data_IF_026511700989
#
_entry.id   IF_026511700989
#
_cell.length_a   1.000
_cell.length_b   1.000
_cell.length_c   1.000
_cell.angle_alpha   90.00
_cell.angle_beta   90.00
_cell.angle_gamma   90.00
#
_symmetry.space_group_name_H-M   'P 1'
#
loop_
_entity.id
_entity.type
_entity.pdbx_description
1 polymer ?
#
# COMPACT_ATOMS: atom_id res chain seq x y z
N UNK A 1 -20.30 -24.75 -12.67
CA UNK A 1 -20.66 -23.56 -12.20
C UNK A 1 -21.64 -23.78 -11.28
N UNK A 2 -21.94 -23.79 -10.16
CA UNK A 2 -22.75 -23.77 -9.04
C UNK A 2 -24.19 -23.14 -9.10
N UNK A 3 -25.38 -23.45 -9.36
CA UNK A 3 -26.37 -22.69 -9.60
C UNK A 3 -26.63 -21.31 -8.70
N UNK A 4 -25.78 -21.71 -7.74
CA UNK A 4 -25.58 -20.15 -6.87
C UNK A 4 -24.22 -19.72 -6.83
N UNK A 5 -23.70 -18.04 -6.22
CA UNK A 5 -22.76 -17.11 -6.03
C UNK A 5 -22.81 -16.23 -5.24
N UNK A 6 -22.31 -16.47 -4.41
CA UNK A 6 -21.54 -15.56 -3.15
C UNK A 6 -20.68 -14.69 -3.32
N UNK A 7 -21.15 -13.43 -3.22
CA UNK A 7 -20.16 -12.46 -3.58
C UNK A 7 -20.18 -11.71 -2.33
N UNK A 8 -19.02 -11.72 -1.26
CA UNK A 8 -18.35 -11.10 -0.14
C UNK A 8 -17.93 -9.23 -0.23
N UNK A 9 -18.96 -8.30 -0.32
CA UNK A 9 -18.81 -7.04 -0.47
C UNK A 9 -18.07 -6.61 0.30
N UNK A 10 -17.22 -7.63 1.22
CA UNK A 10 -16.79 -6.93 2.42
C UNK A 10 -15.32 -7.72 2.48
N UNK A 11 -14.42 -7.07 3.03
CA UNK A 11 -12.93 -7.69 3.55
C UNK A 11 -13.23 -8.31 5.35
N UNK A 12 -12.21 -9.35 5.18
CA UNK A 12 -11.75 -9.18 7.08
C UNK A 12 -11.51 -8.35 7.28
N UNK A 13 -11.68 -7.27 8.11
CA UNK A 13 -11.59 -6.42 9.28
C UNK A 13 -12.51 -5.20 8.86
N UNK A 14 -13.38 -4.99 7.82
CA UNK A 14 -13.88 -4.04 7.52
C UNK A 14 -14.92 -3.46 8.31
N UNK A 15 -15.12 -2.22 8.40
CA UNK A 15 -15.99 -1.33 9.35
C UNK A 15 -17.24 -1.25 8.42
N UNK A 16 -18.43 -2.12 9.36
CA UNK A 16 -19.75 -2.03 8.52
C UNK A 16 -20.46 -1.15 9.79
N UNK A 17 -21.65 -0.41 8.85
CA UNK A 17 -22.40 -0.02 10.06
C UNK A 17 -24.00 -0.57 9.56
N UNK A 18 -25.10 0.23 10.52
CA UNK A 18 -26.29 -0.25 10.21
C UNK A 18 -26.69 -0.60 9.16
N UNK A 19 -27.21 -1.39 8.62
CA UNK A 19 -27.87 -1.94 6.91
C UNK A 19 -26.60 -1.46 5.99
N UNK A 20 -25.50 -1.93 5.69
CA UNK A 20 -24.49 -2.08 5.12
C UNK A 20 -24.85 -3.30 4.53
N UNK A 21 -24.59 -3.56 3.26
CA UNK A 21 -24.59 -4.70 2.82
C UNK A 21 -23.34 -5.48 2.92
N UNK A 22 -23.04 -6.91 3.25
CA UNK A 22 -21.93 -7.56 3.45
C UNK A 22 -21.55 -8.43 2.66
N UNK A 23 -22.45 -8.74 1.52
CA UNK A 23 -22.62 -10.06 0.59
C UNK A 23 -23.97 -9.78 -0.32
N UNK A 24 -23.66 -10.30 -1.25
CA UNK A 24 -24.96 -10.95 -2.16
C UNK A 24 -24.66 -12.38 -2.60
N UNK A 25 -26.06 -12.43 -2.67
CA UNK A 25 -26.21 -14.06 -3.35
C UNK A 25 -26.97 -13.94 -4.63
N UNK A 26 -26.37 -14.59 -5.54
CA UNK A 26 -26.73 -14.13 -6.76
C UNK A 26 -27.25 -15.77 -7.15
N UNK A 27 -28.11 -16.09 -8.16
CA UNK A 27 -28.65 -17.19 -9.18
C UNK A 27 -29.57 -17.97 -8.24
N UNK A 28 -29.90 -18.64 -7.81
CA UNK A 28 -31.51 -19.48 -7.29
C UNK A 28 -32.52 -18.61 -6.64
N UNK A 29 -33.70 -18.54 -6.56
CA UNK A 29 -34.91 -17.90 -6.04
C UNK A 29 -35.62 -19.04 -5.33
N UNK A 30 -36.08 -18.10 -4.27
CA UNK A 30 -37.08 -19.03 -3.73
C UNK A 30 -36.52 -19.98 -1.89
N UNK A 31 -36.85 -20.90 -1.72
CA UNK A 31 -36.55 -21.15 0.01
C UNK A 31 -35.29 -21.83 -0.23
N UNK A 32 -34.62 -21.90 -0.94
CA UNK A 32 -33.09 -22.69 -1.22
C UNK A 32 -32.27 -21.13 -0.87
N UNK A 33 -32.56 -20.02 -1.37
CA UNK A 33 -31.97 -19.14 -1.30
C UNK A 33 -32.34 -18.08 -0.16
N UNK A 34 -32.82 -18.19 0.56
CA UNK A 34 -33.55 -18.21 2.13
C UNK A 34 -32.25 -18.92 2.87
N UNK A 35 -32.36 -20.67 3.20
CA UNK A 35 -31.50 -21.02 3.63
C UNK A 35 -29.98 -20.53 3.47
N UNK A 36 -30.01 -20.21 2.31
CA UNK A 36 -28.21 -19.91 1.88
C UNK A 36 -27.58 -18.67 2.47
N UNK A 37 -28.79 -17.78 2.29
CA UNK A 37 -28.77 -16.08 2.96
C UNK A 37 -28.62 -16.78 4.93
N UNK A 38 -29.43 -17.37 5.39
CA UNK A 38 -29.35 -17.66 6.96
C UNK A 38 -27.53 -18.19 6.97
N UNK A 39 -27.57 -18.91 6.14
CA UNK A 39 -25.84 -19.61 6.12
C UNK A 39 -24.80 -18.49 6.12
N UNK A 40 -24.78 -17.44 5.21
CA UNK A 40 -23.79 -16.51 5.00
C UNK A 40 -24.40 -15.67 6.34
N UNK A 41 -25.33 -15.34 6.78
CA UNK A 41 -25.78 -14.54 8.10
C UNK A 41 -24.91 -14.91 9.35
N UNK A 42 -24.98 -16.70 9.52
CA UNK A 42 -24.36 -17.10 10.54
C UNK A 42 -22.89 -17.22 10.23
N UNK A 43 -21.94 -17.42 9.33
CA UNK A 43 -20.73 -17.58 8.49
C UNK A 43 -19.73 -16.25 8.84
N UNK A 44 -20.75 -15.27 8.84
CA UNK A 44 -19.84 -13.90 8.98
C UNK A 44 -20.28 -13.49 10.54
N UNK A 45 -19.15 -13.26 11.25
CA UNK A 45 -18.94 -12.82 12.52
C UNK A 45 -18.73 -10.81 12.55
N UNK A 46 -19.49 -10.64 12.99
CA UNK A 46 -19.35 -9.02 13.45
C UNK A 46 -18.97 -8.86 15.24
N UNK A 47 -17.26 -8.15 14.64
CA UNK A 47 -17.28 -7.90 16.39
C UNK A 47 -16.41 -6.79 16.55
N UNK A 48 -16.96 -6.13 17.93
CA UNK A 48 -16.50 -5.01 18.47
C UNK A 48 -14.69 -4.44 18.17
N UNK A 49 -14.09 -5.89 18.60
CA UNK A 49 -12.47 -5.02 17.90
C UNK A 49 -11.97 -6.48 17.06
N UNK A 50 -10.51 -6.03 16.43
CA UNK A 50 -10.22 -6.69 15.48
C UNK A 50 -9.05 -7.49 16.26
N UNK A 51 -9.05 -8.80 15.90
CA UNK A 51 -8.34 -9.89 16.48
C UNK A 51 -6.89 -9.90 15.32
N UNK A 52 -5.85 -10.02 15.56
CA UNK A 52 -4.73 -10.29 14.65
C UNK A 52 -4.22 -11.87 14.77
N UNK A 53 -4.92 -12.49 15.68
CA UNK A 53 -4.87 -14.40 15.00
C UNK A 53 -5.98 -14.32 13.99
N UNK A 54 -6.89 -13.58 13.85
CA UNK A 54 -8.60 -13.84 12.89
C UNK A 54 -7.93 -13.18 11.65
N UNK A 55 -7.15 -11.66 11.27
CA UNK A 55 -7.56 -10.77 10.91
C UNK A 55 -5.81 -10.24 10.72
N UNK A 56 -5.04 -10.69 9.51
CA UNK A 56 -3.48 -10.57 9.20
C UNK A 56 -3.64 -9.28 8.67
N UNK A 57 -4.70 -8.57 7.92
CA UNK A 57 -4.79 -6.86 7.55
C UNK A 57 -5.20 -6.26 8.68
N UNK A 58 -5.11 -6.72 10.20
CA UNK A 58 -5.09 -5.97 11.30
C UNK A 58 -3.47 -5.55 11.70
N UNK A 59 -2.68 -6.86 11.44
CA UNK A 59 -1.17 -6.75 11.46
C UNK A 59 -0.58 -5.66 10.55
N UNK A 60 -1.04 -5.21 9.74
CA UNK A 60 -0.53 -4.36 8.88
C UNK A 60 -0.65 -3.03 8.97
N UNK A 61 -2.04 -2.45 9.60
CA UNK A 61 -2.35 -1.32 10.53
C UNK A 61 -1.78 -1.18 11.34
N UNK A 62 -1.81 -2.38 12.32
CA UNK A 62 -0.92 -1.97 13.81
C UNK A 62 0.53 -1.71 13.18
N UNK A 63 1.69 -2.12 12.56
CA UNK A 63 2.58 -1.56 11.83
C UNK A 63 2.93 -0.48 11.14
N UNK A 64 1.61 -0.17 10.25
CA UNK A 64 1.81 1.03 10.04
C UNK A 64 1.19 2.35 10.73
N UNK A 65 1.06 2.31 12.35
CA UNK A 65 0.46 2.83 13.04
C UNK A 65 1.19 2.96 13.73
N UNK A 66 2.45 2.30 14.00
CA UNK A 66 3.50 1.91 14.78
C UNK A 66 4.65 3.00 13.68
N UNK A 67 4.61 3.08 12.44
CA UNK A 67 5.73 3.89 11.81
C UNK A 67 5.22 5.27 11.86
N UNK A 68 3.68 5.48 11.27
CA UNK A 68 2.76 6.82 11.19
C UNK A 68 3.45 7.65 12.83
N UNK A 69 2.96 7.45 13.67
CA UNK A 69 3.72 7.32 15.16
C UNK A 69 4.66 7.96 15.47
N UNK A 70 5.72 7.09 14.77
CA UNK A 70 7.07 7.12 15.75
C UNK A 70 7.52 8.35 14.05
N UNK A 71 7.44 8.36 13.38
CA UNK A 71 7.94 9.07 11.99
C UNK A 71 7.20 10.52 12.24
N UNK A 72 6.06 10.89 12.47
CA UNK A 72 5.53 11.70 12.62
C UNK A 72 6.20 12.82 13.62
N UNK A 73 6.07 13.97 13.58
CA UNK A 73 6.26 15.11 14.73
C UNK A 73 6.18 14.64 15.81
N UNK A 74 5.25 14.02 16.28
CA UNK A 74 4.90 14.03 17.56
C UNK A 74 5.99 13.32 18.44
N UNK A 75 6.78 12.41 17.90
CA UNK A 75 7.52 11.26 18.38
C UNK A 75 8.91 11.55 17.86
N UNK A 76 9.54 11.84 16.50
CA UNK A 76 10.74 12.34 16.15
C UNK A 76 10.93 11.18 16.31
N UNK A 77 11.33 9.90 15.94
CA UNK A 77 12.02 8.24 16.49
C UNK A 77 11.82 7.72 15.13
N UNK A 78 12.95 7.84 14.51
CA UNK A 78 12.97 7.21 13.35
C UNK A 78 13.20 5.39 13.51
N UNK A 79 13.76 4.98 14.36
CA UNK A 79 14.57 3.57 14.80
C UNK A 79 13.43 2.77 14.58
N UNK A 80 12.28 2.66 15.53
CA UNK A 80 11.07 2.15 15.58
C UNK A 80 10.01 2.03 13.96
N UNK A 81 10.15 3.13 13.41
CA UNK A 81 9.16 3.59 11.89
C UNK A 81 10.08 3.06 11.01
N UNK A 82 11.60 3.14 10.65
CA UNK A 82 12.01 2.17 9.69
C UNK A 82 12.19 0.81 10.16
N UNK A 83 12.08 0.07 11.33
CA UNK A 83 11.68 -1.29 11.92
C UNK A 83 10.44 -1.72 11.22
N UNK A 84 9.14 -0.60 11.33
CA UNK A 84 7.93 -1.30 10.81
C UNK A 84 7.96 -1.27 9.56
N UNK A 85 8.76 0.26 8.71
CA UNK A 85 8.34 -0.19 7.50
C UNK A 85 8.95 -0.96 6.42
N UNK A 86 10.37 -1.15 6.88
CA UNK A 86 11.07 -2.58 6.58
C UNK A 86 10.34 -4.50 6.72
N UNK A 87 9.30 -3.96 8.41
CA UNK A 87 8.58 -5.26 8.13
C UNK A 87 7.80 -5.21 6.87
N UNK A 88 6.74 -4.01 6.81
CA UNK A 88 5.86 -4.15 5.59
C UNK A 88 6.33 -4.42 4.69
N UNK A 89 7.72 -4.23 4.39
CA UNK A 89 7.97 -4.51 3.34
C UNK A 89 8.31 -6.21 3.03
N UNK A 90 8.72 -6.61 4.05
CA UNK A 90 9.23 -8.19 4.25
C UNK A 90 7.97 -8.80 4.04
N UNK A 91 6.62 -8.30 4.36
CA UNK A 91 5.36 -8.64 4.53
C UNK A 91 4.94 -9.00 2.50
N UNK A 92 5.35 -7.48 1.90
CA UNK A 92 4.98 -7.20 0.79
C UNK A 92 5.62 -8.31 -0.46
N UNK A 93 7.00 -8.38 0.28
CA UNK A 93 7.36 -9.47 -0.90
C UNK A 93 7.26 -10.85 -0.90
N UNK A 94 6.84 -11.65 0.85
CA UNK A 94 6.20 -12.90 1.00
C UNK A 94 5.04 -13.09 0.51
N UNK A 95 4.14 -12.04 -0.13
CA UNK A 95 2.87 -12.46 -0.44
C UNK A 95 3.06 -12.28 -1.99
N UNK A 96 4.02 -11.43 -2.26
CA UNK A 96 4.00 -11.29 -4.16
C UNK A 96 4.57 -12.20 -4.68
N UNK A 97 5.58 -13.21 -3.86
CA UNK A 97 5.46 -14.54 -4.48
C UNK A 97 4.26 -15.44 -4.10
N UNK A 98 4.00 -15.81 -3.30
CA UNK A 98 2.59 -16.51 -3.05
C UNK A 98 1.73 -16.11 -4.18
N UNK A 99 1.86 -14.95 -4.52
CA UNK A 99 0.59 -14.94 -5.45
C UNK A 99 0.67 -15.02 -6.91
N UNK A 100 1.77 -15.29 -7.32
CA UNK A 100 2.32 -15.71 -8.96
C UNK A 100 2.13 -17.68 -8.47
N UNK A 101 1.57 -17.75 -7.43
CA UNK A 101 1.70 -19.62 -7.70
C UNK A 101 0.10 -19.95 -8.41
N UNK A 102 0.75 -20.62 -9.79
CA UNK A 102 -0.40 -20.99 -10.19
C UNK A 102 -1.73 -21.85 -9.55
N UNK A 103 -2.39 -20.83 -9.13
CA UNK A 103 -3.90 -21.45 -8.52
C UNK A 103 -3.62 -23.45 -9.48
N UNK A 104 -4.01 -24.41 -8.56
CA UNK A 104 -4.37 -25.15 -9.51
C UNK A 104 -5.77 -25.37 -10.12
N UNK A 105 -6.33 -25.76 -11.10
CA UNK A 105 -7.36 -26.27 -12.04
C UNK A 105 -8.36 -26.65 -11.21
N UNK A 106 -8.60 -26.17 -10.10
CA UNK A 106 -9.60 -26.60 -9.04
C UNK A 106 -11.10 -26.01 -10.19
N UNK A 107 -12.47 -26.65 -9.47
CA UNK A 107 -13.64 -26.07 -9.82
C UNK A 107 -14.03 -24.57 -9.21
N UNK A 108 -13.99 -23.84 -10.03
CA UNK A 108 -14.38 -22.38 -9.17
C UNK A 108 -15.06 -22.81 -7.69
N UNK A 109 -15.34 -22.01 -6.93
CA UNK A 109 -16.04 -21.89 -5.69
C UNK A 109 -16.88 -21.52 -5.48
N UNK A 110 -18.35 -21.42 -5.41
CA UNK A 110 -19.17 -20.32 -5.22
C UNK A 110 -19.56 -19.54 -4.45
N UNK A 111 -17.76 -18.78 -4.06
CA UNK A 111 -17.64 -17.85 -3.30
C UNK A 111 -16.51 -17.35 -3.49
N UNK A 112 -16.99 -15.76 -3.96
CA UNK A 112 -16.02 -14.91 -4.22
C UNK A 112 -15.52 -13.93 -3.18
N UNK A 113 -14.80 -14.00 -2.76
CA UNK A 113 -14.15 -13.47 -2.00
C UNK A 113 -12.54 -12.36 -2.31
N UNK A 114 -12.89 -11.36 -2.64
CA UNK A 114 -11.91 -10.20 -2.79
C UNK A 114 -10.80 -10.12 -1.65
N UNK A 115 -9.76 -10.18 -1.89
CA UNK A 115 -8.78 -9.97 -0.66
C UNK A 115 -8.10 -8.90 -0.78
N UNK A 116 -8.12 -7.96 -0.07
CA UNK A 116 -7.41 -6.48 -0.12
C UNK A 116 -6.36 -6.39 0.73
N UNK A 117 -5.57 -7.26 1.12
CA UNK A 117 -3.96 -7.13 2.10
C UNK A 117 -3.51 -6.41 1.29
N UNK A 118 -2.66 -7.08 -0.07
CA UNK A 118 -1.95 -6.23 -0.84
C UNK A 118 -2.09 -4.56 -1.21
N UNK A 119 -3.21 -4.16 -1.14
CA UNK A 119 -3.64 -2.90 -1.16
C UNK A 119 -3.39 -2.11 -0.60
N UNK A 120 -3.75 -2.79 0.54
CA UNK A 120 -3.72 -2.52 2.17
C UNK A 120 -2.18 -1.67 2.88
N UNK A 121 -1.42 -2.85 2.07
CA UNK A 121 0.28 -2.75 2.33
C UNK A 121 0.47 -1.32 1.79
N UNK A 122 0.04 -1.47 -0.30
CA UNK A 122 0.36 -0.57 -0.98
C UNK A 122 0.02 0.97 -0.39
N UNK A 123 -1.41 0.98 0.03
CA UNK A 123 -1.56 2.29 0.81
C UNK A 123 -0.77 2.65 2.12
N UNK A 124 -0.35 1.71 2.80
CA UNK A 124 0.24 1.95 4.02
C UNK A 124 1.72 2.67 3.57
N UNK A 125 2.23 1.90 2.26
CA UNK A 125 3.29 2.51 1.69
C UNK A 125 3.02 4.43 1.17
N UNK A 126 2.04 4.49 0.86
CA UNK A 126 1.76 5.72 0.62
C UNK A 126 1.39 6.79 1.63
N UNK A 127 0.77 6.15 2.75
CA UNK A 127 0.13 7.51 4.08
C UNK A 127 2.05 7.50 4.95
N UNK A 128 3.00 6.19 4.60
CA UNK A 128 4.58 6.49 5.30
C UNK A 128 5.14 7.81 4.71
N UNK A 129 5.36 7.59 3.25
CA UNK A 129 5.42 8.65 2.23
C UNK A 129 5.27 10.14 2.53
N UNK A 130 4.02 10.15 2.97
CA UNK A 130 3.10 11.81 3.41
C UNK A 130 4.28 11.99 4.38
N UNK A 131 3.66 11.10 5.75
CA UNK A 131 4.24 11.62 6.78
C UNK A 131 5.61 11.82 7.12
N UNK A 132 6.40 11.26 6.45
CA UNK A 132 7.61 11.32 6.52
C UNK A 132 8.40 12.72 6.00
N UNK A 133 7.70 13.09 4.58
CA UNK A 133 7.91 14.00 4.22
C UNK A 133 7.44 15.33 4.58
N UNK A 134 6.21 15.31 5.09
CA UNK A 134 5.92 16.40 6.26
C UNK A 134 6.17 15.73 7.52
N UNK A 135 6.79 15.40 7.83
CA UNK A 135 8.04 15.20 9.24
C UNK A 135 9.31 15.78 8.80
N UNK A 136 9.66 15.75 7.57
CA UNK A 136 11.01 16.01 7.39
C UNK A 136 12.13 14.99 7.68
N UNK A 137 11.54 13.80 7.81
CA UNK A 137 12.43 12.63 7.98
C UNK A 137 12.92 11.66 6.87
N UNK A 138 13.83 12.26 6.46
CA UNK A 138 14.66 11.68 4.78
C UNK A 138 14.81 10.52 4.79
N UNK A 139 15.42 9.67 6.06
CA UNK A 139 15.48 8.60 6.62
C UNK A 139 14.72 7.54 6.13
N UNK A 140 13.40 8.20 6.88
CA UNK A 140 12.30 7.05 6.65
C UNK A 140 11.63 7.21 5.40
N UNK A 141 11.60 7.97 4.53
CA UNK A 141 11.19 8.41 3.19
C UNK A 141 12.43 8.07 2.17
N UNK A 142 13.30 7.92 2.31
CA UNK A 142 14.33 6.69 1.75
C UNK A 142 14.14 5.83 1.95
N UNK A 143 13.97 5.24 2.83
CA UNK A 143 13.59 3.73 2.95
C UNK A 143 12.20 3.01 2.71
N UNK A 144 11.22 4.33 2.33
CA UNK A 144 9.79 4.00 1.42
C UNK A 144 10.21 3.76 -0.23
N UNK A 145 11.19 4.62 -0.57
CA UNK A 145 11.43 4.98 -1.94
C UNK A 145 12.42 3.78 -2.24
N UNK A 146 13.43 3.25 -1.39
CA UNK A 146 13.91 1.92 -1.50
C UNK A 146 13.29 0.54 -1.44
N UNK A 147 12.19 0.63 -0.89
CA UNK A 147 11.29 -0.52 -0.96
C UNK A 147 10.29 -0.65 -1.84
N UNK A 148 10.14 0.39 -2.33
CA UNK A 148 9.17 0.40 -3.87
C UNK A 148 10.37 0.07 -5.07
N UNK A 149 11.44 -0.17 -4.69
CA UNK A 149 12.93 -0.20 -6.13
C UNK A 149 12.75 -1.30 -5.96
N UNK A 150 13.17 -2.08 -4.49
CA UNK A 150 13.44 -3.35 -4.48
C UNK A 150 12.72 -4.28 -4.62
N UNK A 151 11.17 -4.01 -4.65
CA UNK A 151 10.21 -4.86 -4.99
C UNK A 151 9.28 -4.67 -6.53
N UNK A 152 9.58 -3.74 -6.91
CA UNK A 152 8.81 -3.42 -8.14
C UNK A 152 9.31 -3.91 -9.45
N UNK A 153 9.49 -4.93 -9.69
CA UNK A 153 9.96 -6.11 -10.58
C UNK A 153 9.32 -7.34 -10.11
N UNK A 154 9.10 -7.43 -8.77
CA UNK A 154 8.90 -8.72 -8.17
C UNK A 154 7.41 -8.33 -7.74
N UNK A 155 6.59 -7.15 -8.20
CA UNK A 155 5.50 -7.40 -8.04
C UNK A 155 4.65 -7.70 -8.63
N UNK A 156 3.27 -8.46 -8.96
CA UNK A 156 2.53 -8.98 -9.63
C UNK A 156 2.45 -8.07 -10.68
N UNK A 157 1.47 -7.81 -11.93
CA UNK A 157 1.61 -6.78 -13.06
C UNK A 157 0.17 -5.76 -11.78
N UNK A 158 -0.91 -5.93 -11.12
CA UNK A 158 -1.84 -5.52 -10.98
C UNK A 158 -1.06 -4.71 -9.92
N UNK A 159 -0.15 -4.72 -8.79
CA UNK A 159 0.43 -4.09 -8.04
C UNK A 159 1.10 -3.14 -8.46
N UNK A 160 2.43 -3.75 -9.93
CA UNK A 160 3.18 -2.86 -10.46
C UNK A 160 2.49 -1.36 -11.08
N UNK A 161 1.29 -1.72 -11.86
CA UNK A 161 0.72 -0.73 -12.10
C UNK A 161 0.31 0.25 -10.76
N UNK A 162 0.02 -0.21 -9.73
CA UNK A 162 -0.82 0.65 -8.92
C UNK A 162 0.60 1.35 -8.45
N UNK A 163 1.92 0.82 -8.06
CA UNK A 163 3.00 1.32 -7.59
C UNK A 163 3.23 2.48 -8.33
N UNK A 164 3.36 2.31 -10.14
CA UNK A 164 3.31 3.86 -11.00
C UNK A 164 2.35 4.36 -10.68
N UNK A 165 1.32 4.54 -10.45
CA UNK A 165 0.43 5.50 -10.30
C UNK A 165 0.66 6.23 -8.58
N UNK A 166 1.65 5.36 -7.96
CA UNK A 166 1.52 6.10 -6.76
C UNK A 166 2.91 6.80 -6.73
N UNK A 167 4.21 6.44 -7.48
CA UNK A 167 5.76 7.16 -7.61
C UNK A 167 5.03 8.75 -7.60
N UNK A 168 4.38 8.92 -8.62
CA UNK A 168 4.10 10.52 -9.03
C UNK A 168 4.12 10.94 -7.94
N UNK A 169 2.29 10.68 -7.00
CA UNK A 169 2.52 11.43 -5.92
C UNK A 169 3.16 11.43 -4.86
N UNK A 170 4.03 10.27 -4.74
CA UNK A 170 5.19 10.36 -3.34
C UNK A 170 6.50 11.34 -4.00
N UNK A 171 6.58 10.75 -5.14
CA UNK A 171 7.66 12.00 -5.77
C UNK A 171 7.39 13.71 -5.79
N UNK A 172 5.80 13.91 -5.98
CA UNK A 172 5.92 15.68 -5.74
C UNK A 172 5.97 15.87 -4.03
N UNK A 173 6.22 15.02 -3.10
CA UNK A 173 6.71 15.65 -1.79
C UNK A 173 8.27 15.70 -1.43
N UNK A 174 9.02 15.39 -2.68
CA UNK A 174 10.66 15.40 -2.33
C UNK A 174 11.18 16.89 -2.52
N UNK A 175 9.99 18.07 -3.07
CA UNK A 175 10.37 19.33 -2.57
C UNK A 175 10.38 19.52 -1.09
N UNK A 176 10.14 18.92 -0.31
CA UNK A 176 10.34 19.15 1.42
C UNK A 176 11.67 18.57 1.84
N UNK A 177 12.33 18.11 0.99
CA UNK A 177 13.34 17.06 1.74
C UNK A 177 14.86 17.91 1.24
N UNK A 178 15.75 17.60 1.98
CA UNK A 178 17.23 17.67 1.49
C UNK A 178 17.17 16.89 0.71
N UNK A 179 18.05 16.43 -0.31
CA UNK A 179 18.90 15.79 -1.10
C UNK A 179 20.09 15.14 -0.16
N UNK A 180 19.97 14.10 0.55
CA UNK A 180 21.02 13.48 1.38
C UNK A 180 21.48 12.47 0.71
N UNK A 181 22.57 11.81 1.14
CA UNK A 181 23.55 10.52 0.26
C UNK A 181 22.31 9.37 0.38
N UNK A 182 21.99 9.29 0.87
CA UNK A 182 20.70 8.03 1.54
C UNK A 182 19.61 7.91 0.58
N UNK A 183 18.79 9.36 0.56
CA UNK A 183 17.66 9.56 -0.48
C UNK A 183 18.02 9.56 -1.53
N UNK A 184 19.53 10.01 -1.89
CA UNK A 184 20.37 9.96 -3.02
C UNK A 184 19.98 8.58 -3.86
N UNK A 185 20.82 7.80 -3.15
CA UNK A 185 21.25 6.20 -3.24
C UNK A 185 19.90 5.78 -3.58
N UNK A 186 18.44 5.48 -2.89
CA UNK A 186 17.38 5.09 -3.12
C UNK A 186 16.82 5.61 -4.62
N UNK A 187 16.90 6.76 -4.63
CA UNK A 187 15.62 7.31 -6.04
C UNK A 187 17.05 6.41 -6.96
N UNK A 188 18.47 6.92 -7.37
CA UNK A 188 19.06 5.76 -8.15
C UNK A 188 18.73 4.97 -8.43
N UNK A 189 18.39 4.53 -7.23
CA UNK A 189 17.80 2.43 -7.02
C UNK A 189 16.49 2.05 -8.12
N UNK A 190 14.98 3.38 -7.68
CA UNK A 190 14.29 3.15 -8.17
C UNK A 190 14.25 3.65 -9.59
N UNK A 191 15.07 4.53 -10.27
CA UNK A 191 15.50 4.75 -11.56
C UNK A 191 15.59 3.63 -12.38
N UNK A 192 16.79 2.80 -11.32
CA UNK A 192 17.14 1.47 -12.40
C UNK A 192 16.40 0.50 -12.42
N UNK A 193 15.48 0.36 -11.58
CA UNK A 193 14.25 -0.63 -11.51
C UNK A 193 13.62 -0.47 -12.10
N UNK A 194 12.93 0.66 -12.47
CA UNK A 194 12.17 1.64 -13.67
C UNK A 194 12.59 0.70 -14.88
N UNK A 195 13.39 1.57 -15.05
CA UNK A 195 14.13 1.11 -16.34
C UNK A 195 14.41 -0.29 -17.09
N UNK A 196 14.88 -1.08 -15.70
CA UNK A 196 14.73 -2.68 -15.77
C UNK A 196 13.84 -3.45 -16.32
N UNK A 197 12.45 -2.28 -15.93
CA UNK A 197 11.39 -3.07 -15.70
C UNK A 197 10.29 -2.88 -17.17
N UNK A 198 11.12 -1.65 -17.91
CA UNK A 198 10.75 -0.88 -19.14
C UNK A 198 9.71 -0.12 -18.83
N UNK A 199 9.61 0.64 -18.00
CA UNK A 199 9.19 1.66 -17.36
C UNK A 199 9.64 3.41 -18.02
N UNK A 200 10.44 3.10 -18.94
CA UNK A 200 11.40 4.25 -19.14
C UNK A 200 10.59 5.96 -18.69
N UNK A 201 9.25 6.05 -19.15
CA UNK A 201 8.76 7.19 -19.22
C UNK A 201 8.95 7.41 -17.37
N UNK A 202 8.36 6.72 -16.64
CA UNK A 202 8.31 6.98 -15.19
C UNK A 202 9.60 7.30 -14.87
N UNK A 203 10.89 6.47 -15.19
CA UNK A 203 12.18 6.84 -14.48
C UNK A 203 12.57 7.62 -15.43
N UNK A 204 12.27 8.47 -16.17
CA UNK A 204 13.00 9.65 -16.16
C UNK A 204 11.99 10.97 -15.78
N UNK A 205 10.72 10.64 -15.42
CA UNK A 205 10.14 12.12 -14.41
C UNK A 205 11.33 11.43 -13.05
N UNK A 206 11.43 10.37 -12.16
CA UNK A 206 11.91 10.35 -11.15
C UNK A 206 13.24 11.22 -11.27
N UNK A 207 14.04 10.88 -12.28
CA UNK A 207 15.45 10.93 -12.74
C UNK A 207 15.30 12.72 -12.98
N UNK A 208 14.60 12.86 -13.61
CA UNK A 208 14.64 15.04 -13.35
C UNK A 208 14.55 15.22 -12.06
N UNK A 209 13.14 14.63 -11.46
CA UNK A 209 12.87 15.40 -9.83
C UNK A 209 13.87 15.12 -9.16
N UNK A 210 14.53 14.21 -9.57
CA UNK A 210 15.72 14.23 -8.35
C UNK A 210 16.99 14.99 -9.04
N UNK A 211 17.35 15.26 -10.04
CA UNK A 211 17.96 16.37 -11.03
C UNK A 211 17.67 18.10 -10.11
N UNK A 212 16.79 17.96 -10.30
CA UNK A 212 16.10 19.35 -9.81
C UNK A 212 16.42 19.79 -8.86
N UNK A 213 15.94 18.47 -7.70
CA UNK A 213 16.25 18.91 -6.58
C UNK A 213 18.07 18.85 -5.93
N UNK A 214 18.36 18.13 -6.96
CA UNK A 214 20.54 18.28 -6.47
C UNK A 214 20.25 19.82 -7.01
N UNK A 215 20.22 20.37 -8.23
CA UNK A 215 20.26 21.95 -8.90
C UNK A 215 19.57 22.49 -8.05
N UNK A 216 18.97 22.26 -6.67
CA UNK A 216 18.61 23.05 -5.42
C UNK A 216 19.58 23.01 -4.56
N UNK A 217 20.16 22.25 -4.36
CA UNK A 217 21.75 21.83 -2.91
C UNK A 217 22.17 23.30 -3.48
N UNK A 218 22.59 24.02 -2.19
CA UNK A 218 23.02 25.23 -2.04
C UNK A 218 22.99 26.76 -2.80
N UNK A 219 21.62 26.79 -2.76
CA UNK A 219 20.52 28.01 -3.36
C UNK A 219 19.85 27.72 -1.99
N UNK A 220 19.87 29.10 -1.25
CA UNK A 220 19.42 29.83 -0.07
C UNK A 220 17.86 29.63 -0.41
N UNK A 221 17.20 28.33 -0.07
CA UNK A 221 15.67 28.52 -0.47
C UNK A 221 14.79 28.93 0.84
N UNK A 222 14.89 29.95 1.20
CA UNK A 222 13.91 30.46 2.55
C UNK A 222 12.57 29.91 1.90
N UNK A 223 12.05 29.59 3.38
CA UNK A 223 10.77 28.95 2.96
C UNK A 223 9.25 30.20 2.55
N UNK A 224 9.86 31.12 1.95
CA UNK A 224 8.86 32.61 1.87
C UNK A 224 8.35 32.39 0.65
N UNK A 225 9.00 31.84 -0.48
CA UNK A 225 8.84 31.98 -1.17
C UNK A 225 7.65 30.54 -2.24
N UNK A 226 7.41 29.63 -1.60
CA UNK A 226 6.09 29.48 -1.94
C UNK A 226 4.53 29.86 -2.15
N UNK A 227 4.49 31.40 -1.91
CA UNK A 227 3.12 31.91 -1.61
C UNK A 227 3.28 33.23 -2.22
N UNK A 228 3.59 32.99 -3.66
CA UNK A 228 3.96 34.07 -4.91
C UNK A 228 3.25 33.38 -6.27
N UNK A 229 2.83 31.88 -6.40
CA UNK A 229 2.58 31.10 -7.49
C UNK A 229 1.42 30.70 -7.62
N UNK A 230 0.17 31.17 -7.75
CA UNK A 230 -0.97 31.33 -8.07
C UNK A 230 -1.36 32.45 -8.45
#
# INVERSE_FOLDING_TARGET
PGEVEIVLLVTMGSYVAFADTIAEVRGSTGEATNKIVEAVQHAIQLERTRDITKDPGYGIEQLETIAWTSISTAKSNPAPGLLAIRSLRELLARWSVEEERPMREEEPLPVVYSDGVMAQLMSAFESLAVVSSESMQHQSFAEVIRTLATLFDRLPLPQQRQTEDLIPRIISALGDHVLTTQLDDALISLVQALRSAGRHPLATTVQATRDDLAASLGKLNARGTRAQGR
#
